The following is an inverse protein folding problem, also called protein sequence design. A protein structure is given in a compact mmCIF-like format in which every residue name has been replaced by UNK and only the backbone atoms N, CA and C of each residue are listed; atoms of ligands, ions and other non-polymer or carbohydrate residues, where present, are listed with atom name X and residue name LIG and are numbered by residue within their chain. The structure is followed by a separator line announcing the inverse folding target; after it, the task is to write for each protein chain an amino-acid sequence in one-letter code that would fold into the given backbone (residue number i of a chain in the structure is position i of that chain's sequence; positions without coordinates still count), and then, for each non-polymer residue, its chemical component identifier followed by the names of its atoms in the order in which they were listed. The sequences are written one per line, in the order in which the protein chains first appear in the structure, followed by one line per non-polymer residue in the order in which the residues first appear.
data_IF_631753940392
#
_entry.id   IF_631753940392
#
_cell.length_a   1.000
_cell.length_b   1.000
_cell.length_c   1.000
_cell.angle_alpha   90.00
_cell.angle_beta   90.00
_cell.angle_gamma   90.00
#
_symmetry.space_group_name_H-M   'P 1'
#
loop_
_entity.id
_entity.type
_entity.pdbx_description
1 polymer ?
#
# COMPACT_ATOMS: atom_id res chain seq x y z
N UNK A 1 -19.30 1.04 -20.54
CA UNK A 1 -17.62 0.31 -20.54
C UNK A 1 -16.78 0.01 -19.32
N UNK A 2 -16.99 -1.01 -18.49
CA UNK A 2 -16.43 -1.73 -17.64
C UNK A 2 -15.27 -1.97 -17.88
N UNK A 3 -13.76 -1.50 -17.26
CA UNK A 3 -13.07 -2.18 -17.60
C UNK A 3 -12.43 -2.82 -16.43
N UNK A 4 -12.75 -4.14 -16.73
CA UNK A 4 -12.65 -5.33 -15.64
C UNK A 4 -10.90 -5.39 -15.41
N UNK A 5 -10.31 -4.74 -14.12
CA UNK A 5 -9.27 -4.82 -14.64
C UNK A 5 -8.82 -6.10 -14.55
N UNK A 6 -7.83 -6.21 -15.54
CA UNK A 6 -7.39 -7.74 -15.75
C UNK A 6 -6.67 -8.16 -14.68
N UNK A 7 -6.59 -9.29 -14.44
CA UNK A 7 -5.82 -9.91 -13.21
C UNK A 7 -4.33 -9.80 -13.73
N UNK A 8 -3.64 -9.98 -14.47
CA UNK A 8 -2.34 -9.95 -14.91
C UNK A 8 -1.35 -10.20 -13.72
N UNK A 9 -1.47 -11.36 -13.51
CA UNK A 9 -0.02 -11.89 -12.61
C UNK A 9 0.94 -11.07 -12.54
N UNK A 10 2.02 -10.77 -11.38
CA UNK A 10 2.70 -10.10 -11.65
C UNK A 10 3.96 -10.33 -12.09
N UNK A 11 4.65 -10.05 -13.15
CA UNK A 11 5.56 -10.46 -13.85
C UNK A 11 7.02 -10.15 -13.17
N UNK A 12 7.45 -10.94 -12.23
CA UNK A 12 8.89 -11.19 -11.50
C UNK A 12 9.42 -11.08 -13.02
N UNK A 13 10.70 -9.41 -13.08
CA UNK A 13 12.05 -10.10 -14.25
C UNK A 13 13.38 -10.85 -13.39
N UNK A 14 13.10 -10.48 -12.42
CA UNK A 14 14.34 -10.89 -11.44
C UNK A 14 14.02 -11.20 -10.01
N UNK A 15 14.74 -12.01 -8.83
CA UNK A 15 14.69 -11.72 -7.57
C UNK A 15 15.95 -12.55 -7.18
N UNK A 16 16.76 -11.73 -6.10
CA UNK A 16 17.56 -12.03 -5.40
C UNK A 16 17.70 -11.34 -4.03
N UNK A 17 18.42 -11.80 -3.27
CA UNK A 17 19.41 -11.56 -1.99
C UNK A 17 19.62 -9.87 -1.92
N UNK A 18 19.65 -9.04 -1.34
CA UNK A 18 19.91 -7.94 -1.39
C UNK A 18 21.16 -7.80 -0.52
N UNK A 19 22.37 -7.09 -1.38
CA UNK A 19 23.99 -7.01 -0.29
C UNK A 19 23.40 -6.08 1.34
N UNK A 20 24.45 -6.25 2.22
CA UNK A 20 24.63 -6.02 3.05
C UNK A 20 24.69 -4.06 3.42
N UNK A 21 25.06 -3.66 1.93
CA UNK A 21 24.91 -2.21 1.63
C UNK A 21 23.64 -1.86 1.37
N UNK A 22 23.06 -2.43 0.43
CA UNK A 22 21.74 -2.05 -0.14
C UNK A 22 20.40 -2.91 0.77
N UNK A 23 20.55 -3.19 1.71
CA UNK A 23 20.02 -3.68 2.82
C UNK A 23 19.88 -2.64 3.59
N UNK A 24 21.14 -1.62 4.48
CA UNK A 24 20.75 -0.81 5.29
C UNK A 24 20.33 -0.08 4.31
N UNK A 25 20.36 0.83 3.25
CA UNK A 25 19.89 1.77 2.33
C UNK A 25 18.34 1.66 2.38
N UNK A 26 18.00 0.30 2.42
CA UNK A 26 16.49 0.12 2.68
C UNK A 26 15.86 0.32 3.92
N UNK A 27 16.97 -0.19 4.63
CA UNK A 27 16.16 0.41 6.11
C UNK A 27 16.39 1.71 6.58
N UNK A 28 17.22 2.40 6.05
CA UNK A 28 17.51 3.78 6.27
C UNK A 28 15.62 4.25 5.90
N UNK A 29 15.76 3.92 4.60
CA UNK A 29 14.04 4.50 4.21
C UNK A 29 12.94 3.99 4.42
N UNK A 30 13.00 2.67 4.69
CA UNK A 30 11.87 2.29 5.35
C UNK A 30 11.48 3.18 6.54
N UNK A 31 12.59 3.33 7.38
CA UNK A 31 12.41 4.13 8.81
C UNK A 31 12.05 5.40 8.21
N UNK A 32 11.94 6.51 7.77
CA UNK A 32 11.99 7.30 7.19
C UNK A 32 10.10 7.38 6.19
N UNK A 33 10.11 6.42 5.51
CA UNK A 33 8.85 6.56 4.85
C UNK A 33 7.80 5.81 5.85
N UNK A 34 7.92 4.97 6.23
CA UNK A 34 7.07 3.93 6.27
C UNK A 34 6.92 3.78 8.45
N UNK A 35 7.79 3.35 8.74
CA UNK A 35 8.26 3.71 10.03
C UNK A 35 8.98 2.87 11.13
N UNK A 36 9.25 2.39 12.22
CA UNK A 36 10.15 1.97 12.81
C UNK A 36 10.21 0.75 12.88
N UNK A 37 8.79 0.37 12.70
CA UNK A 37 8.40 -1.51 13.00
C UNK A 37 9.01 -2.01 11.52
N UNK A 38 8.37 -1.39 11.00
CA UNK A 38 8.28 -2.19 9.70
C UNK A 38 10.22 -2.00 9.39
N UNK A 39 10.79 -1.05 9.25
CA UNK A 39 12.11 -0.54 9.19
C UNK A 39 12.94 -1.65 9.90
N UNK A 40 12.54 -2.37 11.54
CA UNK A 40 12.91 -3.09 12.37
C UNK A 40 13.24 -4.48 11.76
N UNK A 41 12.16 -5.05 11.04
CA UNK A 41 12.21 -6.37 10.44
C UNK A 41 13.11 -6.57 9.36
N UNK A 42 13.26 -5.41 8.71
CA UNK A 42 14.36 -5.10 7.40
C UNK A 42 15.98 -5.61 8.54
N UNK A 43 16.19 -4.91 9.32
CA UNK A 43 17.36 -4.72 10.02
C UNK A 43 17.78 -6.31 10.86
N UNK A 44 16.86 -6.73 11.40
CA UNK A 44 16.93 -8.58 12.21
C UNK A 44 17.01 -9.38 11.25
N UNK A 45 16.42 -9.31 9.88
CA UNK A 45 16.86 -10.68 9.48
C UNK A 45 17.74 -10.93 7.99
N UNK A 46 18.33 -11.88 8.48
CA UNK A 46 19.22 -11.78 7.23
C UNK A 46 19.20 -12.13 5.99
N UNK A 47 18.05 -12.75 5.74
CA UNK A 47 17.22 -13.25 4.36
C UNK A 47 16.19 -11.72 3.77
N UNK A 48 16.56 -10.68 3.26
CA UNK A 48 15.77 -9.79 2.79
C UNK A 48 16.52 -9.85 0.96
N UNK A 49 15.44 -10.35 0.13
CA UNK A 49 15.27 -9.81 -1.17
C UNK A 49 14.54 -9.22 -1.57
N UNK A 50 14.96 -9.02 -2.79
CA UNK A 50 14.34 -7.82 -3.70
C UNK A 50 13.64 -8.21 -5.17
N UNK A 51 12.64 -8.10 -5.31
CA UNK A 51 12.18 -8.81 -6.77
C UNK A 51 11.93 -7.79 -7.56
N UNK A 52 12.65 -7.85 -8.70
CA UNK A 52 12.18 -6.20 -9.78
C UNK A 52 11.15 -6.36 -10.65
N UNK A 53 10.11 -6.27 -10.89
CA UNK A 53 8.73 -6.52 -11.62
C UNK A 53 8.24 -5.37 -12.98
N UNK A 54 8.01 -6.35 -14.32
CA UNK A 54 8.26 -5.20 -15.37
C UNK A 54 6.60 -4.66 -15.31
N UNK A 55 6.12 -3.69 -14.43
CA UNK A 55 4.93 -3.42 -14.08
C UNK A 55 4.74 -1.91 -14.42
N UNK A 56 3.71 -1.14 -14.46
CA UNK A 56 3.89 0.61 -14.66
C UNK A 56 3.72 1.34 -13.70
N UNK A 57 3.78 1.25 -12.24
CA UNK A 57 3.90 2.06 -11.56
C UNK A 57 4.55 1.03 -10.03
N UNK A 58 3.99 -0.07 -9.80
CA UNK A 58 4.78 -0.96 -8.89
C UNK A 58 6.50 -1.62 -9.78
N UNK A 59 7.12 -1.32 -9.02
CA UNK A 59 8.85 -1.34 -9.74
C UNK A 59 9.20 -2.43 -8.88
N UNK A 60 9.16 -2.62 -7.45
CA UNK A 60 9.57 -3.64 -6.92
C UNK A 60 9.34 -3.80 -5.50
N UNK A 61 9.22 -5.54 -5.29
CA UNK A 61 9.06 -5.61 -4.07
C UNK A 61 9.76 -6.59 -3.29
N UNK A 62 10.16 -6.17 -1.73
CA UNK A 62 10.83 -6.63 -0.96
C UNK A 62 10.07 -7.51 -0.06
N UNK A 63 11.41 -8.68 -0.05
CA UNK A 63 10.87 -9.80 0.70
C UNK A 63 11.38 -9.94 2.22
N UNK A 64 11.00 -9.70 3.38
CA UNK A 64 12.05 -10.28 4.59
C UNK A 64 11.31 -11.99 5.08
N UNK A 65 12.40 -12.88 5.33
CA UNK A 65 12.30 -13.87 5.51
C UNK A 65 11.02 -14.50 5.18
N UNK A 66 11.03 -14.62 3.02
CA UNK A 66 10.20 -14.94 2.21
C UNK A 66 8.97 -14.09 2.02
N UNK A 67 8.55 -13.20 3.05
CA UNK A 67 7.17 -12.70 3.13
C UNK A 67 7.10 -10.99 2.30
N UNK A 68 6.48 -11.02 1.50
CA UNK A 68 6.06 -9.39 1.22
C UNK A 68 6.04 -8.67 2.14
N UNK A 69 7.30 -7.65 2.33
CA UNK A 69 6.66 -6.75 3.56
C UNK A 69 6.72 -5.19 3.00
N UNK A 70 7.11 -5.10 1.85
CA UNK A 70 7.52 -3.43 1.00
C UNK A 70 7.36 -3.83 -0.34
N UNK A 71 6.51 -2.44 -0.57
CA UNK A 71 6.27 -2.28 -1.95
C UNK A 71 6.94 -1.44 -2.95
N UNK A 72 7.64 -1.06 -3.74
CA UNK A 72 8.02 -0.01 -4.13
C UNK A 72 7.32 1.04 -5.51
N UNK A 73 6.50 1.91 -5.43
CA UNK A 73 5.74 2.18 -6.56
C UNK A 73 6.73 4.18 -6.86
N UNK A 74 6.65 3.93 -8.13
CA UNK A 74 7.81 5.15 -8.63
C UNK A 74 7.16 6.36 -7.93
N UNK A 75 5.93 6.96 -8.17
CA UNK A 75 5.81 8.24 -7.90
C UNK A 75 5.16 8.00 -6.01
N UNK A 76 5.29 6.90 -5.16
CA UNK A 76 4.73 6.77 -4.36
C UNK A 76 5.70 6.53 -3.13
N UNK A 77 7.13 5.76 -3.55
CA UNK A 77 7.66 5.37 -2.74
C UNK A 77 7.75 4.38 -2.56
N UNK A 78 7.76 3.82 -1.12
CA UNK A 78 8.07 2.53 -0.26
C UNK A 78 6.25 2.42 0.28
N UNK A 79 5.99 1.87 0.47
CA UNK A 79 4.44 1.38 0.96
C UNK A 79 4.69 0.11 1.64
N UNK A 80 4.13 -0.31 3.13
CA UNK A 80 4.48 -1.57 3.38
C UNK A 80 3.06 -2.87 2.68
N UNK A 81 3.30 -3.92 2.74
CA UNK A 81 2.45 -4.92 2.40
C UNK A 81 1.29 -4.83 3.58
N UNK A 82 0.18 -5.20 2.95
CA UNK A 82 -1.05 -5.42 4.02
C UNK A 82 -1.30 -6.28 5.18
N UNK A 83 -0.19 -7.80 4.16
CA UNK A 83 -0.15 -8.56 4.62
C UNK A 83 0.39 -8.61 6.06
N UNK A 84 1.06 -8.01 6.65
CA UNK A 84 2.15 -7.08 7.95
C UNK A 84 0.75 -6.80 8.87
N UNK A 85 -0.15 -6.32 8.62
CA UNK A 85 -0.54 -5.47 9.22
C UNK A 85 -2.13 -6.96 9.56
N UNK A 86 -2.45 -7.53 9.59
CA UNK A 86 -3.38 -9.04 9.28
C UNK A 86 -2.00 -9.82 9.75
N UNK A 87 -0.92 -10.03 9.60
CA UNK A 87 -0.63 -11.34 10.59
C UNK A 87 0.81 -10.75 11.38
N UNK A 88 0.92 -9.69 11.23
CA UNK A 88 1.88 -9.38 12.48
C UNK A 88 1.46 -7.96 13.35
N UNK A 89 -0.03 -7.48 12.99
CA UNK A 89 -0.27 -6.37 13.95
C UNK A 89 0.40 -4.77 13.55
N UNK A 90 1.48 -4.54 12.74
CA UNK A 90 2.26 -3.79 12.39
C UNK A 90 1.29 -2.86 11.30
N UNK A 91 0.55 -1.44 11.89
CA UNK A 91 0.02 -0.66 11.37
C UNK A 91 0.83 0.33 10.70
N UNK A 92 1.02 1.32 9.35
CA UNK A 92 1.78 2.53 9.71
C UNK A 92 0.92 3.45 9.95
N UNK A 93 1.78 4.31 10.87
CA UNK A 93 0.90 5.58 11.30
C UNK A 93 0.81 6.59 9.69
N UNK A 94 -0.08 6.35 8.89
CA UNK A 94 -0.75 7.00 8.35
C UNK A 94 -2.01 7.68 8.08
N UNK A 95 -2.41 8.74 8.16
CA UNK A 95 -3.93 8.80 7.94
C UNK A 95 -4.65 8.23 6.89
N UNK A 96 -6.06 8.08 7.49
CA UNK A 96 -7.04 6.94 7.21
C UNK A 96 -8.11 7.75 6.64
N UNK A 97 -8.72 7.34 5.57
CA UNK A 97 -10.14 7.13 5.41
C UNK A 97 -11.55 6.28 5.43
N UNK A 98 -12.51 6.38 5.68
CA UNK A 98 -13.10 5.47 6.17
C UNK A 98 -14.53 5.19 4.87
N UNK A 99 -14.60 4.30 3.98
CA UNK A 99 -15.45 4.16 3.07
C UNK A 99 -16.62 3.28 3.26
N UNK A 100 -17.89 3.65 2.78
CA UNK A 100 -18.98 2.74 2.78
C UNK A 100 -18.46 1.31 2.53
N UNK A 101 -19.94 0.48 2.76
CA UNK A 101 -19.36 -0.90 2.35
C UNK A 101 -19.79 -1.06 0.82
N UNK A 102 -20.53 0.14 0.26
CA UNK A 102 -20.70 -0.17 -1.42
C UNK A 102 -19.60 0.50 -2.09
N UNK A 103 -18.81 1.16 -1.73
CA UNK A 103 -17.29 1.43 -2.12
C UNK A 103 -16.49 0.14 -2.27
N UNK A 104 -16.63 -0.53 -0.94
CA UNK A 104 -15.51 -1.46 -0.80
C UNK A 104 -15.39 -2.81 -1.72
N UNK A 105 -16.25 -3.49 -2.56
CA UNK A 105 -15.80 -4.41 -3.45
C UNK A 105 -15.80 -3.71 -4.64
N UNK A 106 -15.78 -2.28 -5.28
CA UNK A 106 -14.97 -1.66 -5.90
C UNK A 106 -13.39 -1.56 -5.60
N UNK A 107 -13.41 -1.09 -4.69
CA UNK A 107 -11.84 -1.00 -3.67
C UNK A 107 -10.99 -2.25 -4.25
N UNK A 108 -11.64 -3.17 -3.85
CA UNK A 108 -10.90 -4.55 -3.85
C UNK A 108 -10.90 -5.24 -4.97
N UNK A 109 -11.40 -4.78 -5.81
CA UNK A 109 -11.37 -4.84 -7.46
C UNK A 109 -10.09 -4.05 -7.98
N UNK A 110 -9.33 -2.95 -7.41
CA UNK A 110 -8.40 -2.66 -7.93
C UNK A 110 -9.25 -0.48 -8.15
N UNK A 111 -10.40 -0.54 -8.06
CA UNK A 111 -10.72 0.47 -8.04
C UNK A 111 -9.58 1.77 -7.46
N UNK A 112 -10.01 3.17 -7.48
CA UNK A 112 -9.39 4.44 -7.36
C UNK A 112 -10.71 4.41 -5.84
N UNK A 113 -10.38 4.91 -4.97
CA UNK A 113 -11.56 5.56 -4.32
C UNK A 113 -11.97 7.12 -4.83
N UNK A 114 -13.22 7.22 -4.57
CA UNK A 114 -14.31 8.11 -4.93
C UNK A 114 -14.73 8.74 -3.69
N UNK A 115 -14.83 10.09 -4.04
CA UNK A 115 -15.47 10.74 -2.84
C UNK A 115 -16.29 10.88 -2.26
N UNK A 116 -17.71 10.23 -3.08
CA UNK A 116 -18.90 9.84 -2.37
C UNK A 116 -18.80 8.81 -1.33
N UNK A 117 -17.88 7.99 -1.99
CA UNK A 117 -17.73 6.51 -0.62
C UNK A 117 -17.10 6.89 0.34
N UNK A 118 -16.40 7.97 0.47
CA UNK A 118 -15.66 8.16 1.64
C UNK A 118 -16.79 9.28 2.80
N UNK A 119 -16.56 8.45 4.09
CA UNK A 119 -17.62 8.69 5.29
C UNK A 119 -17.01 9.50 6.00
N UNK A 120 -16.00 8.78 6.29
CA UNK A 120 -14.89 10.20 7.83
C UNK A 120 -13.69 9.79 6.89
N UNK A 121 -12.91 10.82 7.52
CA UNK A 121 -11.41 11.22 7.30
C UNK A 121 -10.71 11.75 8.68
N UNK A 122 -9.74 10.75 9.16
CA UNK A 122 -9.19 10.78 10.61
C UNK A 122 -7.55 11.71 10.40
N UNK A 123 -7.62 12.46 10.45
CA UNK A 123 -6.06 12.83 10.92
C UNK A 123 -6.06 14.28 9.31
N UNK A 124 -4.83 15.14 9.26
CA UNK A 124 -4.79 16.00 8.48
C UNK A 124 -3.74 15.55 7.57
N UNK A 125 -3.83 15.74 6.27
CA UNK A 125 -2.76 15.49 4.98
C UNK A 125 -2.89 16.16 3.58
N UNK A 126 -1.87 16.29 3.04
CA UNK A 126 -1.91 16.60 1.78
C UNK A 126 -1.70 16.00 0.65
N UNK A 127 -2.00 16.56 -0.67
CA UNK A 127 -2.10 15.61 -1.95
C UNK A 127 -0.84 15.22 -1.50
N UNK A 128 -0.52 13.89 -2.16
CA UNK A 128 0.52 12.71 -2.33
C UNK A 128 0.63 11.76 -1.06
N UNK A 129 0.22 12.47 -0.24
CA UNK A 129 0.24 12.07 1.18
C UNK A 129 -0.42 10.19 0.89
N UNK A 130 0.48 9.32 1.63
CA UNK A 130 0.01 7.62 2.14
C UNK A 130 -1.13 7.93 2.52
N UNK A 131 -1.98 7.18 2.85
CA UNK A 131 -3.36 6.99 3.06
C UNK A 131 -3.26 5.38 3.52
N UNK A 132 -4.17 5.40 4.87
CA UNK A 132 -4.80 3.51 5.12
C UNK A 132 -6.66 4.23 4.61
N UNK A 133 -6.90 3.17 3.69
CA UNK A 133 -8.40 3.42 3.42
C UNK A 133 -9.09 1.97 4.31
N UNK A 134 -9.95 2.40 4.81
CA UNK A 134 -10.78 1.64 5.82
C UNK A 134 -11.85 1.32 5.91
N UNK A 135 -12.43 0.04 6.46
CA UNK A 135 -13.89 0.09 6.40
C UNK A 135 -14.28 0.99 7.78
N UNK A 136 -15.65 1.54 7.03
CA UNK A 136 -16.34 2.56 8.37
C UNK A 136 -17.17 1.81 9.08
N UNK A 137 -17.30 0.89 9.01
CA UNK A 137 -18.44 -0.28 10.20
C UNK A 137 -17.26 -0.90 10.69
N UNK A 138 -16.02 -1.43 10.21
CA UNK A 138 -15.25 -2.67 10.60
C UNK A 138 -14.14 -1.86 11.19
N UNK A 139 -13.60 -0.70 10.70
CA UNK A 139 -12.28 0.27 11.16
C UNK A 139 -11.42 -0.85 10.44
N UNK A 140 -11.41 -1.50 9.65
CA UNK A 140 -10.54 -2.75 9.09
C UNK A 140 -9.79 -2.12 7.82
N UNK A 141 -8.37 -1.85 7.64
CA UNK A 141 -7.84 -1.68 6.60
C UNK A 141 -8.06 -2.48 5.23
N UNK A 142 -8.65 -1.91 4.45
CA UNK A 142 -8.77 -2.99 2.95
C UNK A 142 -7.59 -2.58 2.24
N UNK A 143 -6.81 -1.05 1.94
CA UNK A 143 -6.40 -0.81 0.62
C UNK A 143 -5.52 0.39 1.67
N UNK A 144 -4.52 0.32 1.13
CA UNK A 144 -3.22 2.26 1.05
C UNK A 144 -3.64 2.52 -0.52
N UNK A 145 -3.44 3.78 -0.38
CA UNK A 145 -3.15 4.68 -1.38
C UNK A 145 -2.50 6.11 -1.40
N UNK A 146 -2.45 6.64 -2.39
CA UNK A 146 -1.68 7.79 -2.40
C UNK A 146 -3.12 9.39 -2.45
N UNK A 147 -3.34 10.11 -1.66
CA UNK A 147 -4.04 10.89 -1.60
C UNK A 147 -4.15 11.72 -3.01
N UNK A 148 -4.75 12.09 -4.01
CA UNK A 148 -4.96 13.10 -4.92
C UNK A 148 -5.74 14.60 -4.37
N UNK A 149 -6.16 14.80 -3.39
CA UNK A 149 -6.40 16.12 -2.60
C UNK A 149 -6.18 16.14 -1.52
N UNK A 150 -5.76 17.35 -0.98
CA UNK A 150 -5.89 17.63 0.37
C UNK A 150 -7.00 17.05 1.36
N UNK A 151 -6.46 16.98 2.74
CA UNK A 151 -8.05 16.75 3.70
C UNK A 151 -9.27 17.69 3.81
N UNK A 152 -8.37 18.83 3.60
CA UNK A 152 -9.01 20.15 3.78
C UNK A 152 -10.11 19.89 2.23
N UNK A 153 -9.56 19.68 1.20
CA UNK A 153 -10.17 19.64 0.05
C UNK A 153 -11.05 18.62 -0.03
N UNK A 154 -10.73 17.55 0.31
CA UNK A 154 -11.68 16.28 0.49
C UNK A 154 -12.97 16.46 1.39
N UNK A 155 -12.73 17.49 2.57
CA UNK A 155 -14.16 17.82 2.78
C UNK A 155 -15.00 18.67 2.45
N UNK A 156 -14.65 19.48 1.45
CA UNK A 156 -15.15 20.32 0.71
C UNK A 156 -15.68 20.04 -0.48
N UNK A 157 -15.11 18.92 -1.16
CA UNK A 157 -15.51 18.33 -2.62
C UNK A 157 -16.63 17.09 -2.31
N UNK A 158 -17.34 17.33 -3.41
CA UNK A 158 -18.54 16.21 -3.12
C UNK A 158 -18.55 15.27 -4.00
N UNK A 159 -17.43 15.30 -5.29
CA UNK A 159 -17.37 14.30 -6.31
C UNK A 159 -15.61 14.56 -6.82
N UNK A 160 -15.56 13.29 -7.52
CA UNK A 160 -14.05 12.89 -8.05
C UNK A 160 -13.11 12.11 -7.19
N UNK A 161 -12.01 11.33 -8.20
CA UNK A 161 -11.40 10.74 -7.80
C UNK A 161 -10.79 10.77 -6.36
N UNK A 162 -10.54 10.43 -5.27
CA UNK A 162 -10.33 11.17 -3.85
C UNK A 162 -8.42 10.45 -4.01
N UNK A 163 -7.97 8.85 -3.62
CA UNK A 163 -7.08 8.53 -3.70
C UNK A 163 -7.14 7.60 -4.86
N UNK A 164 -5.57 7.47 -5.12
CA UNK A 164 -5.34 6.23 -6.45
C UNK A 164 -4.87 5.34 -5.33
N UNK A 165 -5.68 3.91 -5.67
CA UNK A 165 -5.12 2.87 -4.89
C UNK A 165 -4.15 2.15 -5.60
N UNK A 166 -3.20 1.67 -4.43
CA UNK A 166 -1.73 1.11 -4.47
C UNK A 166 -2.18 -0.24 -4.45
N UNK A 167 -2.58 -0.52 -3.25
CA UNK A 167 -2.55 -2.13 -2.35
C UNK A 167 -3.66 -2.13 -2.17
N UNK A 168 -4.02 -3.42 -1.94
CA UNK A 168 -5.57 -3.78 -1.54
C UNK A 168 -5.93 -5.43 -1.23
N UNK A 169 -6.66 -5.71 -0.20
CA UNK A 169 -6.68 -7.37 0.14
C UNK A 169 -7.01 -7.58 -1.04
N UNK A 170 -6.33 -8.78 -1.11
CA UNK A 170 -6.12 -9.86 -2.22
C UNK A 170 -5.62 -9.44 -3.65
N UNK A 171 -5.33 -8.76 -3.45
CA UNK A 171 -4.42 -8.45 -4.99
C UNK A 171 -3.32 -8.99 -5.14
N UNK A 172 -2.37 -8.67 -6.25
CA UNK A 172 -1.51 -9.72 -6.80
C UNK A 172 -0.06 -9.78 -5.31
N UNK A 173 -0.22 -8.81 -4.64
CA UNK A 173 0.69 -8.40 -3.28
C UNK A 173 0.46 -9.52 -2.98
N UNK A 174 -0.61 -9.38 -2.08
CA UNK A 174 -1.10 -10.06 -1.02
C UNK A 174 -0.95 -11.30 -1.34
N UNK A 175 -1.72 -11.91 -2.84
CA UNK A 175 -1.13 -13.10 -2.98
C UNK A 175 0.26 -14.20 -3.05
N UNK A 176 1.51 -12.89 -3.25
CA UNK A 176 2.71 -13.33 -3.23
C UNK A 176 3.39 -13.43 -2.01
N UNK A 177 2.02 -13.04 -0.84
CA UNK A 177 2.29 -12.75 0.58
C UNK A 177 1.79 -14.57 1.19
N UNK A 178 1.54 -15.17 0.36
CA UNK A 178 0.54 -16.34 0.92
C UNK A 178 1.52 -17.63 0.16
N UNK A 179 2.01 -17.64 -1.08
CA UNK A 179 2.96 -18.24 -1.49
C UNK A 179 4.25 -18.70 -0.74
#
# INVERSE_FOLDING_TARGET
MCCVASSQKLKIVTRYKLSKKDKKALFEEAMREVGAEVAGLINSSENVEVAKLKHASLTELYFVDGMVTLARFEKAGLIPSLYLIYRKGITPSYPSVYVDQGAIPHILNGADVMVPGIKMIEGEFDAGSKILVRDHDKGRVIAIGVSLMSSQELRAVHKGKAIKNLHYLNDDIWQLSLS
#
